data_IF_039314322032
#
_entry.id   IF_039314322032
#
_cell.length_a   1.000
_cell.length_b   1.000
_cell.length_c   1.000
_cell.angle_alpha   90.00
_cell.angle_beta   90.00
_cell.angle_gamma   90.00
#
_symmetry.space_group_name_H-M   'P 1'
#
loop_
_entity.id
_entity.type
_entity.pdbx_description
1 polymer ?
#
# COMPACT_ATOMS: atom_id res chain seq x y z
N UNK A 1 40.04 -30.07 -49.74
CA UNK A 1 40.46 -29.44 -48.18
C UNK A 1 40.50 -27.80 -47.97
N UNK A 2 40.98 -26.95 -49.06
CA UNK A 2 40.67 -25.78 -48.70
C UNK A 2 39.34 -25.05 -48.17
N UNK A 3 38.71 -25.83 -49.26
CA UNK A 3 36.87 -25.21 -49.18
C UNK A 3 36.46 -25.66 -47.79
N UNK A 4 36.66 -26.68 -47.33
CA UNK A 4 35.87 -27.39 -46.03
C UNK A 4 36.43 -26.79 -45.00
N UNK A 5 37.68 -26.18 -44.57
CA UNK A 5 38.36 -25.31 -43.91
C UNK A 5 37.73 -24.07 -43.75
N UNK A 6 37.64 -23.40 -45.06
CA UNK A 6 36.47 -22.37 -45.05
C UNK A 6 35.37 -22.08 -44.35
N UNK A 7 34.39 -23.16 -44.58
CA UNK A 7 32.85 -23.43 -44.33
C UNK A 7 33.51 -23.38 -42.69
N UNK A 8 34.49 -24.16 -42.07
CA UNK A 8 34.21 -24.73 -40.80
C UNK A 8 35.03 -23.37 -39.63
N UNK A 9 35.99 -22.49 -40.60
CA UNK A 9 35.91 -21.33 -40.16
C UNK A 9 34.97 -20.41 -40.09
N UNK A 10 34.51 -20.36 -41.05
CA UNK A 10 32.81 -19.19 -41.25
C UNK A 10 32.19 -19.53 -40.59
N UNK A 11 31.93 -20.87 -39.72
CA UNK A 11 30.70 -21.02 -38.89
C UNK A 11 31.15 -20.93 -37.84
N UNK A 12 32.50 -21.12 -37.50
CA UNK A 12 32.69 -20.95 -35.93
C UNK A 12 33.23 -19.05 -35.78
N UNK A 13 33.71 -18.36 -36.66
CA UNK A 13 33.11 -16.99 -36.65
C UNK A 13 31.45 -16.82 -36.54
N UNK A 14 30.87 -17.30 -37.37
CA UNK A 14 29.03 -17.21 -36.71
C UNK A 14 29.28 -16.81 -35.15
N UNK A 15 29.85 -18.26 -34.79
CA UNK A 15 29.20 -18.51 -33.42
C UNK A 15 30.03 -17.73 -32.35
N UNK A 16 31.01 -17.28 -32.83
CA UNK A 16 31.53 -16.28 -31.93
C UNK A 16 30.99 -15.01 -31.94
N UNK A 17 30.43 -14.59 -32.94
CA UNK A 17 29.79 -13.14 -33.09
C UNK A 17 28.27 -13.14 -32.06
N UNK A 18 27.79 -14.39 -31.91
CA UNK A 18 26.69 -14.52 -30.64
C UNK A 18 26.81 -14.72 -29.40
N UNK A 19 28.26 -14.61 -28.77
CA UNK A 19 28.65 -14.13 -27.72
C UNK A 19 28.79 -12.67 -27.46
N UNK A 20 27.96 -11.59 -27.73
CA UNK A 20 27.89 -10.65 -27.40
C UNK A 20 26.61 -10.65 -26.44
N UNK A 21 26.97 -10.70 -25.84
CA UNK A 21 26.19 -10.66 -24.62
C UNK A 21 24.87 -9.18 -24.78
N UNK A 22 23.85 -9.55 -25.12
CA UNK A 22 22.85 -8.28 -25.42
C UNK A 22 22.67 -7.55 -24.01
N UNK A 23 22.73 -6.56 -24.33
CA UNK A 23 22.57 -5.30 -23.40
C UNK A 23 21.47 -5.82 -22.88
N UNK A 24 21.70 -6.43 -21.15
CA UNK A 24 20.18 -6.40 -20.60
C UNK A 24 19.65 -5.31 -20.63
N UNK A 25 19.15 -4.50 -21.09
CA UNK A 25 18.04 -3.39 -21.33
C UNK A 25 16.74 -3.76 -21.56
N UNK A 26 15.77 -3.80 -20.67
CA UNK A 26 14.43 -3.88 -20.90
C UNK A 26 13.80 -2.99 -21.76
N UNK A 27 13.34 -3.26 -22.61
CA UNK A 27 12.84 -2.54 -24.11
C UNK A 27 11.46 -2.70 -23.78
N UNK A 28 10.54 -2.05 -24.50
CA UNK A 28 9.18 -1.64 -24.83
C UNK A 28 8.95 -2.51 -25.73
N UNK A 29 9.69 -3.71 -26.63
CA UNK A 29 9.30 -4.77 -27.39
C UNK A 29 9.27 -5.74 -26.41
N UNK A 30 10.28 -6.09 -25.70
CA UNK A 30 10.70 -7.31 -24.25
C UNK A 30 9.31 -7.23 -23.12
N UNK A 31 8.24 -5.94 -22.96
CA UNK A 31 7.62 -5.91 -22.43
C UNK A 31 6.21 -6.47 -23.23
N UNK A 32 6.28 -5.89 -24.49
CA UNK A 32 5.20 -6.48 -25.86
C UNK A 32 4.98 -7.79 -25.92
N UNK A 33 6.45 -8.67 -26.30
CA UNK A 33 6.90 -9.97 -25.80
C UNK A 33 6.14 -10.93 -24.96
N UNK A 34 6.19 -9.93 -23.83
CA UNK A 34 5.51 -11.02 -22.47
C UNK A 34 4.01 -10.71 -21.99
N UNK A 35 3.61 -9.62 -22.81
CA UNK A 35 2.14 -9.72 -22.48
C UNK A 35 1.51 -10.29 -23.30
N UNK A 36 2.04 -10.83 -24.65
CA UNK A 36 1.69 -11.87 -25.22
C UNK A 36 1.86 -13.32 -24.85
N UNK A 37 2.66 -13.82 -24.11
CA UNK A 37 2.78 -14.82 -23.12
C UNK A 37 1.97 -15.12 -22.04
N UNK A 38 1.42 -13.79 -21.39
CA UNK A 38 0.51 -13.59 -20.38
C UNK A 38 -0.75 -13.66 -20.36
N UNK A 39 -0.82 -13.57 -21.83
CA UNK A 39 -2.58 -13.20 -22.05
C UNK A 39 -2.89 -11.81 -21.65
N UNK A 40 -2.33 -11.02 -21.75
CA UNK A 40 -2.72 -9.65 -21.48
C UNK A 40 -2.19 -8.43 -22.31
N UNK A 41 -3.17 -7.09 -22.28
CA UNK A 41 -2.51 -6.48 -23.70
C UNK A 41 -2.88 -4.91 -22.86
N UNK A 42 -1.42 -4.13 -23.43
CA UNK A 42 -1.25 -2.69 -22.78
C UNK A 42 -1.18 -1.71 -24.10
N UNK A 43 -1.53 -0.69 -23.84
CA UNK A 43 -1.23 0.60 -24.74
C UNK A 43 0.35 1.00 -24.25
N UNK A 44 0.58 1.84 -25.25
CA UNK A 44 1.91 2.32 -25.76
C UNK A 44 2.51 2.92 -24.03
N UNK A 45 1.41 3.73 -24.07
CA UNK A 45 1.43 4.62 -22.76
C UNK A 45 1.58 3.81 -21.46
N UNK A 46 0.82 2.90 -21.39
CA UNK A 46 0.65 1.50 -19.93
C UNK A 46 2.67 0.82 -20.44
N UNK A 47 2.34 0.76 -21.26
CA UNK A 47 4.69 0.08 -21.72
C UNK A 47 5.56 0.95 -21.13
N UNK A 48 5.32 2.12 -21.50
CA UNK A 48 6.24 3.18 -21.21
C UNK A 48 6.48 3.87 -19.41
N UNK A 49 5.06 3.80 -19.50
CA UNK A 49 4.75 3.94 -17.71
C UNK A 49 5.24 2.70 -16.85
N UNK A 50 5.67 1.49 -17.33
CA UNK A 50 5.98 0.30 -16.69
C UNK A 50 7.94 0.45 -16.53
N UNK A 51 8.19 1.14 -17.76
CA UNK A 51 10.24 0.68 -17.76
C UNK A 51 10.63 1.21 -16.66
N UNK A 52 10.47 1.81 -15.89
CA UNK A 52 11.29 2.63 -15.14
C UNK A 52 10.98 1.59 -13.68
N UNK A 53 10.17 1.13 -13.59
CA UNK A 53 9.88 -0.35 -12.64
C UNK A 53 10.74 -0.90 -12.81
N UNK A 54 10.22 -1.65 -14.41
CA UNK A 54 11.11 -3.07 -14.48
C UNK A 54 12.66 -2.78 -14.91
N UNK A 55 13.13 -1.25 -14.91
CA UNK A 55 14.53 -1.49 -14.89
C UNK A 55 14.95 -1.52 -13.71
N UNK A 56 14.27 -0.66 -12.44
CA UNK A 56 14.79 -0.74 -11.24
C UNK A 56 14.17 -2.56 -10.37
N UNK A 57 13.66 -3.32 -10.95
CA UNK A 57 13.34 -4.78 -10.78
C UNK A 57 14.66 -5.31 -11.06
N UNK A 58 15.05 -5.34 -12.61
CA UNK A 58 16.15 -5.77 -13.04
C UNK A 58 17.40 -5.60 -12.11
N UNK A 59 17.60 -4.64 -11.99
CA UNK A 59 18.64 -4.16 -11.26
C UNK A 59 18.64 -4.47 -9.93
N UNK A 60 17.43 -4.70 -9.13
CA UNK A 60 17.25 -4.90 -7.71
C UNK A 60 17.72 -6.90 -7.72
N UNK A 61 17.12 -7.27 -9.25
CA UNK A 61 17.83 -8.95 -9.50
C UNK A 61 19.44 -9.05 -9.62
N UNK A 62 20.00 -8.26 -10.21
CA UNK A 62 21.33 -8.32 -10.84
C UNK A 62 22.26 -7.85 -8.94
N UNK A 63 21.37 -6.70 -8.15
CA UNK A 63 22.31 -6.99 -6.79
C UNK A 63 22.21 -8.33 -5.98
N UNK A 64 20.96 -9.03 -6.14
CA UNK A 64 20.43 -10.08 -5.55
C UNK A 64 21.17 -11.41 -6.03
N UNK A 65 21.75 -11.30 -7.68
CA UNK A 65 22.39 -12.54 -7.85
C UNK A 65 24.12 -12.04 -8.15
N UNK A 66 24.68 -11.09 -7.29
CA UNK A 66 25.74 -10.76 -6.77
C UNK A 66 26.70 -10.64 -5.71
N UNK A 67 25.37 -11.32 -4.49
CA UNK A 67 25.47 -11.80 -3.11
C UNK A 67 25.97 -13.36 -3.56
N UNK A 68 27.10 -13.73 -2.77
CA UNK A 68 27.68 -14.44 -2.69
C UNK A 68 27.21 -15.58 -1.30
N UNK A 69 26.13 -16.27 -1.94
CA UNK A 69 25.80 -17.44 -0.90
C UNK A 69 26.15 -18.51 -0.76
N UNK A 70 26.86 -19.30 0.20
CA UNK A 70 27.75 -20.70 0.28
C UNK A 70 26.56 -21.85 0.28
N UNK A 71 26.41 -22.60 -0.71
CA UNK A 71 25.48 -23.93 0.15
C UNK A 71 25.50 -24.46 1.06
N UNK A 72 26.49 -24.20 2.30
CA UNK A 72 26.49 -24.24 3.36
C UNK A 72 25.58 -23.55 4.45
N UNK A 73 25.17 -22.50 4.30
CA UNK A 73 24.70 -21.37 4.90
C UNK A 73 23.01 -21.82 4.88
N UNK A 74 22.48 -21.99 5.69
CA UNK A 74 21.31 -21.88 6.13
C UNK A 74 20.44 -21.20 5.39
N UNK A 75 19.21 -21.38 4.93
CA UNK A 75 18.09 -20.01 4.75
C UNK A 75 17.19 -19.56 5.24
N UNK A 76 17.36 -18.29 5.62
CA UNK A 76 16.98 -17.10 6.73
C UNK A 76 15.10 -17.99 7.05
N UNK A 77 15.07 -18.61 7.58
CA UNK A 77 14.32 -19.59 8.37
C UNK A 77 13.14 -18.44 9.42
N UNK A 78 13.87 -17.56 10.05
CA UNK A 78 13.37 -16.23 10.90
C UNK A 78 13.54 -14.87 10.25
N UNK A 79 12.10 -14.21 9.92
CA UNK A 79 12.07 -13.01 9.77
C UNK A 79 11.92 -12.35 10.76
N UNK A 80 13.01 -11.57 11.68
CA UNK A 80 13.27 -10.87 12.58
C UNK A 80 13.10 -8.91 12.18
N UNK A 81 11.94 -8.69 12.94
CA UNK A 81 11.62 -7.07 11.84
C UNK A 81 12.13 -5.74 12.91
N UNK A 82 12.69 -6.40 13.82
CA UNK A 82 13.33 -5.60 14.77
C UNK A 82 15.20 -4.81 14.31
N UNK A 83 15.07 -3.69 14.12
CA UNK A 83 16.63 -3.06 13.67
C UNK A 83 17.69 -3.45 14.35
N UNK A 84 18.93 -3.11 14.31
CA UNK A 84 20.21 -3.67 14.77
C UNK A 84 20.46 -2.51 15.45
N UNK A 85 20.51 -2.66 16.91
CA UNK A 85 20.71 -2.27 17.53
C UNK A 85 19.58 -1.34 18.14
N UNK A 86 18.48 -1.79 18.03
CA UNK A 86 17.27 -1.45 18.16
C UNK A 86 16.76 -1.77 19.64
N UNK A 87 16.22 -0.61 20.44
CA UNK A 87 16.04 -0.67 21.75
C UNK A 87 15.07 -0.19 22.20
N UNK A 88 14.30 -1.11 22.72
CA UNK A 88 12.60 -1.00 23.25
C UNK A 88 12.56 -0.38 24.43
N UNK A 89 11.87 0.71 24.31
CA UNK A 89 11.43 1.19 25.44
C UNK A 89 10.57 0.41 26.24
N UNK A 90 10.97 0.01 27.95
CA UNK A 90 10.51 -0.61 28.60
C UNK A 90 9.63 0.63 29.76
N UNK A 91 9.78 1.52 29.79
CA UNK A 91 8.77 2.70 30.36
C UNK A 91 7.53 2.99 29.63
N UNK A 92 6.65 2.33 30.34
CA UNK A 92 5.16 2.63 29.80
C UNK A 92 5.06 4.44 30.45
N UNK A 93 5.39 5.62 29.41
CA UNK A 93 4.93 6.81 30.02
C UNK A 93 3.06 6.82 29.87
N UNK A 94 3.09 8.08 30.74
CA UNK A 94 1.34 8.35 30.66
C UNK A 94 0.51 8.59 29.19
N UNK A 95 0.06 8.27 28.80
CA UNK A 95 -0.37 8.64 27.31
C UNK A 95 -0.61 10.42 27.43
N UNK A 96 -0.23 11.25 27.12
CA UNK A 96 -0.47 12.84 27.13
C UNK A 96 -1.24 12.63 25.16
N UNK A 97 -2.68 13.37 25.63
CA UNK A 97 -3.08 13.66 24.47
C UNK A 97 -3.02 15.91 24.23
N UNK A 98 -2.90 15.56 23.19
CA UNK A 98 -2.94 16.94 22.18
C UNK A 98 -4.37 17.77 22.84
N UNK A 99 -4.33 18.83 22.87
CA UNK A 99 -5.60 19.78 23.07
C UNK A 99 -6.27 19.67 21.60
N UNK A 100 -7.62 19.31 21.55
CA UNK A 100 -8.83 19.53 20.40
C UNK A 100 -9.72 20.40 21.21
N UNK A 101 -9.52 21.24 22.53
CA UNK A 101 -10.75 22.27 22.64
C UNK A 101 -11.04 23.65 21.67
N UNK A 102 -10.24 24.03 20.84
CA UNK A 102 -10.84 24.34 19.41
C UNK A 102 -11.70 23.86 18.75
N UNK A 103 -11.96 22.34 18.62
CA UNK A 103 -12.76 22.20 17.36
C UNK A 103 -14.31 22.59 17.74
N UNK A 104 -14.95 22.89 16.21
CA UNK A 104 -16.02 23.23 16.76
C UNK A 104 -17.09 22.57 15.24
N UNK A 105 -18.44 22.30 15.88
CA UNK A 105 -18.93 22.05 14.10
C UNK A 105 -18.98 22.87 13.24
N UNK A 106 -18.44 22.28 12.42
CA UNK A 106 -18.52 23.37 11.01
C UNK A 106 -19.78 23.63 10.55
N UNK A 107 -19.93 24.88 9.79
CA UNK A 107 -21.26 25.26 9.38
C UNK A 107 -21.18 24.06 7.81
N UNK A 108 -20.48 24.57 6.99
CA UNK A 108 -20.22 23.03 6.32
C UNK A 108 -19.79 21.90 6.45
N UNK A 109 -20.82 20.74 6.89
CA UNK A 109 -20.45 19.37 7.21
C UNK A 109 -19.85 19.01 6.34
N UNK A 110 -19.47 18.67 4.98
CA UNK A 110 -18.04 18.49 4.41
C UNK A 110 -16.87 18.70 5.15
N UNK A 111 -16.68 19.61 5.30
CA UNK A 111 -15.30 19.95 6.09
C UNK A 111 -14.79 18.46 7.34
N UNK A 112 -16.18 18.21 7.87
CA UNK A 112 -15.93 17.20 8.61
C UNK A 112 -14.83 16.30 8.31
N UNK A 113 -14.95 15.81 7.15
CA UNK A 113 -14.00 14.80 6.34
C UNK A 113 -12.49 14.57 6.18
N UNK A 114 -12.32 15.96 6.87
CA UNK A 114 -10.99 16.53 6.75
C UNK A 114 -10.16 17.09 8.13
N UNK A 115 -11.29 16.53 9.15
CA UNK A 115 -11.25 16.79 10.56
C UNK A 115 -9.98 15.46 11.00
N UNK A 116 -9.26 15.64 11.74
CA UNK A 116 -8.47 14.93 12.89
C UNK A 116 -8.98 14.29 13.49
N UNK A 117 -8.85 12.90 13.70
CA UNK A 117 -9.68 12.28 14.72
C UNK A 117 -9.09 12.51 15.98
N UNK A 118 -8.92 13.53 16.41
CA UNK A 118 -8.98 13.95 17.81
C UNK A 118 -10.07 15.26 17.73
N UNK A 119 -9.98 16.35 16.89
CA UNK A 119 -10.90 16.64 16.33
C UNK A 119 -12.59 16.55 16.53
N UNK A 120 -12.52 15.39 15.76
CA UNK A 120 -13.78 14.43 15.77
C UNK A 120 -13.91 13.98 16.65
N UNK A 121 -13.38 13.19 17.47
CA UNK A 121 -13.03 13.05 19.34
C UNK A 121 -13.82 14.28 19.86
N UNK A 122 -13.04 15.22 20.01
CA UNK A 122 -13.51 16.35 20.48
C UNK A 122 -15.20 16.60 19.98
N UNK A 123 -15.66 16.70 18.88
CA UNK A 123 -16.87 16.90 18.95
C UNK A 123 -18.13 15.87 19.72
N UNK A 124 -17.78 14.61 19.49
CA UNK A 124 -18.29 13.50 20.01
C UNK A 124 -18.54 13.68 21.72
N UNK A 125 -17.47 13.89 21.68
CA UNK A 125 -17.29 13.73 23.79
C UNK A 125 -18.15 15.20 24.35
N UNK A 126 -17.83 16.42 23.17
CA UNK A 126 -18.44 17.42 24.18
C UNK A 126 -20.35 17.55 23.23
N UNK A 127 -20.41 16.45 22.45
CA UNK A 127 -21.91 15.77 22.33
C UNK A 127 -22.13 17.64 20.58
N UNK A 128 -21.34 17.88 20.63
CA UNK A 128 -22.11 18.90 19.18
C UNK A 128 -22.37 17.78 18.07
N UNK A 129 -21.43 16.73 17.58
CA UNK A 129 -22.07 15.37 16.87
C UNK A 129 -21.78 14.18 17.73
N UNK A 130 -23.29 13.48 17.55
CA UNK A 130 -23.30 11.90 18.00
C UNK A 130 -22.40 10.84 17.14
N UNK A 131 -21.98 9.63 17.85
CA UNK A 131 -21.23 8.58 17.05
C UNK A 131 -21.76 8.36 15.91
N UNK A 132 -23.22 8.09 16.03
CA UNK A 132 -24.12 7.59 14.85
C UNK A 132 -24.55 8.68 13.72
N UNK A 133 -24.54 10.36 14.27
CA UNK A 133 -24.43 11.15 13.08
C UNK A 133 -23.29 11.02 12.35
N UNK A 134 -21.55 10.70 12.97
CA UNK A 134 -20.75 11.08 12.13
C UNK A 134 -20.80 9.88 11.19
N UNK A 135 -20.90 8.94 11.68
CA UNK A 135 -21.04 7.63 11.41
C UNK A 135 -21.96 7.92 9.65
N UNK A 136 -23.11 8.38 10.21
CA UNK A 136 -24.23 8.36 8.94
C UNK A 136 -23.71 8.99 7.92
N UNK A 137 -22.65 10.30 8.43
CA UNK A 137 -21.93 11.16 7.26
C UNK A 137 -20.89 10.32 6.48
N UNK A 138 -20.07 9.98 7.32
CA UNK A 138 -19.28 8.76 6.57
C UNK A 138 -19.79 7.99 5.41
N UNK A 139 -20.52 6.97 5.70
CA UNK A 139 -21.07 6.43 5.21
C UNK A 139 -21.77 6.80 3.90
N UNK A 140 -22.55 7.84 4.01
CA UNK A 140 -22.89 8.78 3.09
C UNK A 140 -21.73 9.28 2.33
N UNK A 141 -21.20 9.54 2.45
CA UNK A 141 -19.79 9.67 1.60
C UNK A 141 -18.93 8.76 1.00
N UNK A 142 -19.07 7.49 1.25
CA UNK A 142 -18.59 6.56 0.84
C UNK A 142 -19.79 5.88 -0.42
N UNK A 143 -20.64 6.29 -0.32
CA UNK A 143 -22.23 5.79 -1.16
C UNK A 143 -21.89 6.69 -2.32
N UNK A 144 -21.64 7.96 -2.17
CA UNK A 144 -21.59 8.98 -2.96
C UNK A 144 -19.88 8.73 -3.64
N UNK A 145 -18.98 8.56 -3.60
CA UNK A 145 -17.58 8.64 -4.23
C UNK A 145 -16.97 7.09 -4.46
N UNK A 146 -17.18 5.91 -3.54
CA UNK A 146 -16.84 4.61 -3.93
C UNK A 146 -17.16 4.22 -5.55
N UNK A 147 -17.95 4.29 -5.97
CA UNK A 147 -18.48 4.22 -7.35
C UNK A 147 -17.34 4.69 -8.17
N UNK A 148 -16.38 5.78 -8.41
CA UNK A 148 -15.18 6.39 -8.82
C UNK A 148 -13.64 5.73 -8.31
N UNK A 149 -13.67 5.84 -6.43
CA UNK A 149 -12.84 5.99 -6.17
C UNK A 149 -12.27 4.09 -5.76
N UNK A 150 -13.46 3.38 -5.78
CA UNK A 150 -12.99 2.07 -5.83
C UNK A 150 -11.84 1.52 -4.45
N UNK A 151 -12.88 2.73 -3.50
CA UNK A 151 -11.93 2.62 -2.09
C UNK A 151 -12.19 1.51 -1.15
N UNK A 152 -13.64 1.14 -0.86
CA UNK A 152 -14.20 -0.10 -0.51
C UNK A 152 -14.65 -1.13 -0.69
N UNK A 153 -14.28 -2.23 -0.61
CA UNK A 153 -15.17 -3.81 -0.88
C UNK A 153 -16.21 -4.13 -0.78
N UNK A 154 -16.13 -4.27 1.00
CA UNK A 154 -17.29 -4.60 1.82
C UNK A 154 -18.05 -3.07 2.80
N UNK A 155 -19.20 -2.71 2.40
CA UNK A 155 -20.14 -1.27 3.26
C UNK A 155 -20.69 -2.30 4.49
N UNK A 156 -20.39 -1.97 5.65
CA UNK A 156 -20.77 -2.87 6.92
C UNK A 156 -21.65 -1.36 7.96
N UNK A 157 -22.29 -1.04 6.90
CA UNK A 157 -23.60 -0.07 7.30
C UNK A 157 -24.58 -0.37 8.54
N UNK A 158 -25.11 -1.53 8.73
CA UNK A 158 -26.21 -1.71 9.59
C UNK A 158 -24.94 -2.01 10.71
N UNK A 159 -23.73 -3.23 10.75
CA UNK A 159 -22.67 -2.95 11.83
C UNK A 159 -22.18 -1.39 12.05
N UNK A 160 -21.46 -0.72 11.41
CA UNK A 160 -21.31 0.69 11.91
C UNK A 160 -22.54 1.36 12.52
N UNK A 161 -23.84 1.69 11.98
CA UNK A 161 -24.47 2.00 12.70
C UNK A 161 -24.91 1.75 14.03
N UNK A 162 -25.33 0.55 14.06
CA UNK A 162 -25.18 -0.79 15.38
C UNK A 162 -24.38 -0.38 16.68
N UNK A 163 -22.67 -0.52 16.47
CA UNK A 163 -22.15 0.28 16.94
C UNK A 163 -21.55 1.74 17.33
N UNK A 164 -22.06 2.51 16.42
CA UNK A 164 -22.10 3.86 16.81
C UNK A 164 -23.41 4.31 17.75
N UNK A 165 -24.71 3.30 17.89
CA UNK A 165 -25.39 3.77 18.98
C UNK A 165 -24.89 3.03 20.34
N UNK A 166 -24.04 2.31 20.24
CA UNK A 166 -24.02 1.72 21.42
C UNK A 166 -23.24 3.15 22.41
N UNK A 167 -22.10 3.67 21.26
CA UNK A 167 -21.42 4.44 21.63
C UNK A 167 -21.96 5.93 22.28
N UNK A 168 -22.91 6.09 21.40
CA UNK A 168 -23.63 7.37 22.20
C UNK A 168 -24.45 6.40 23.27
N UNK A 169 -25.26 5.80 23.86
CA UNK A 169 -25.42 5.21 24.61
C UNK A 169 -24.42 5.11 26.09
N UNK A 170 -23.16 4.77 25.49
CA UNK A 170 -22.36 4.78 26.92
C UNK A 170 -22.14 6.32 27.16
N UNK A 171 -21.52 6.59 26.04
CA UNK A 171 -21.07 8.59 26.25
C UNK A 171 -22.48 9.25 26.99
N UNK A 172 -23.97 8.74 26.80
CA UNK A 172 -24.86 9.30 27.36
C UNK A 172 -24.92 8.97 29.16
N UNK A 173 -24.49 7.58 29.33
CA UNK A 173 -24.62 7.03 30.83
C UNK A 173 -22.94 7.64 31.44
N UNK A 174 -22.17 8.45 30.76
CA UNK A 174 -20.90 9.15 31.37
C UNK A 174 -19.66 8.45 31.06
N UNK A 175 -20.08 7.47 30.25
CA UNK A 175 -18.69 6.40 30.04
C UNK A 175 -18.20 6.40 28.72
N UNK A 176 -16.94 7.55 28.67
CA UNK A 176 -16.41 7.52 27.84
C UNK A 176 -14.80 7.05 27.81
N UNK A 177 -14.44 6.06 26.32
CA UNK A 177 -13.68 6.12 26.42
C UNK A 177 -12.39 6.24 25.98
N UNK A 178 -11.84 7.09 25.59
CA UNK A 178 -11.08 7.78 24.93
C UNK A 178 -10.96 8.51 23.56
N UNK A 179 -9.74 8.59 22.92
CA UNK A 179 -9.96 9.28 21.35
C UNK A 179 -10.77 8.60 20.45
N UNK A 180 -11.05 7.59 20.49
CA UNK A 180 -11.65 6.28 19.52
C UNK A 180 -12.93 6.00 19.73
N UNK A 181 -13.49 6.70 20.89
CA UNK A 181 -14.94 6.97 21.30
C UNK A 181 -16.32 6.92 20.11
N UNK A 182 -16.73 6.44 19.83
CA UNK A 182 -17.58 6.27 18.77
C UNK A 182 -16.97 7.00 16.93
N UNK A 183 -15.50 6.90 16.86
CA UNK A 183 -15.49 7.33 16.11
C UNK A 183 -15.30 5.75 14.98
N UNK A 184 -15.70 6.39 13.56
CA UNK A 184 -15.89 5.52 12.50
C UNK A 184 -14.60 5.03 11.67
N UNK A 185 -14.18 3.87 11.50
CA UNK A 185 -12.95 3.50 10.78
C UNK A 185 -13.16 2.23 10.05
N UNK A 186 -12.03 2.56 8.53
CA UNK A 186 -12.11 1.28 7.48
C UNK A 186 -10.99 0.57 8.12
N UNK A 187 -11.53 -0.78 7.89
CA UNK A 187 -10.07 -2.14 7.95
C UNK A 187 -10.06 -2.49 6.73
N UNK A 188 -8.58 -2.77 6.52
CA UNK A 188 -7.89 -3.51 5.29
C UNK A 188 -8.07 -4.88 5.53
N UNK A 189 -9.04 -5.55 4.27
CA UNK A 189 -9.32 -6.43 3.81
C UNK A 189 -7.79 -7.30 3.29
#
# INVERSE_FOLDING_TARGET
>A
MKTLIRFILLLFFSCLINSNLLPQKITRENIKNAEELTGLNFSDVERDSMMDNLKGQLDSYKRIRDIKLANNISPAILFNPIPVNFKFQQKHEPLQFSDYSYAQMPVDKNKLAFFSVGELAHLVKTRQITSTDLTRFFLGRLKTYNPVLHCVITLTEKRALKQAKLMDEELAAGKYRGLLHGIPFGVKD
#
